data_IF_983715312399
#
_entry.id   IF_983715312399
#
_cell.length_a   1.000
_cell.length_b   1.000
_cell.length_c   1.000
_cell.angle_alpha   90.00
_cell.angle_beta   90.00
_cell.angle_gamma   90.00
#
_symmetry.space_group_name_H-M   'P 1'
#
loop_
_entity.id
_entity.type
_entity.pdbx_description
1 polymer ?
#
# COMPACT_ATOMS: atom_id res chain seq x y z
N UNK A 1 6.32 18.69 -54.76
CA UNK A 1 7.13 18.49 -53.48
C UNK A 1 6.24 18.49 -52.24
N UNK A 2 5.14 17.85 -52.39
CA UNK A 2 4.03 17.39 -51.84
C UNK A 2 4.09 16.50 -50.97
N UNK A 3 3.14 16.48 -49.50
CA UNK A 3 2.92 15.12 -48.86
C UNK A 3 4.14 15.40 -47.87
N UNK A 4 3.63 16.43 -46.87
CA UNK A 4 4.02 16.12 -45.19
C UNK A 4 2.57 15.78 -44.37
N UNK A 5 2.50 14.73 -43.92
CA UNK A 5 1.03 14.02 -44.10
C UNK A 5 0.53 14.36 -42.52
N UNK A 6 -0.63 15.23 -42.80
CA UNK A 6 -1.77 15.53 -42.00
C UNK A 6 -2.33 14.23 -41.36
N UNK A 7 -1.45 13.57 -40.37
CA UNK A 7 -2.63 12.80 -39.72
C UNK A 7 -4.00 13.32 -39.12
N UNK A 8 -4.54 12.88 -39.96
CA UNK A 8 -6.04 13.42 -39.10
C UNK A 8 -6.29 11.97 -38.04
N UNK A 9 -5.98 13.61 -36.85
CA UNK A 9 -6.61 12.78 -35.20
C UNK A 9 -8.17 12.43 -36.07
N UNK A 10 -8.17 11.11 -36.37
CA UNK A 10 -9.56 10.59 -36.72
C UNK A 10 -10.66 10.50 -35.00
N UNK A 11 -11.34 11.26 -34.75
CA UNK A 11 -12.34 12.18 -33.64
C UNK A 11 -13.01 10.56 -33.25
N UNK A 12 -11.87 10.46 -31.69
CA UNK A 12 -12.86 9.56 -31.21
C UNK A 12 -13.90 9.61 -30.79
N UNK A 13 -14.76 8.99 -30.94
CA UNK A 13 -16.39 8.74 -31.33
C UNK A 13 -16.74 9.00 -29.34
N UNK A 14 -17.96 9.94 -29.51
CA UNK A 14 -18.40 10.80 -28.37
C UNK A 14 -18.20 9.67 -26.85
N UNK A 15 -17.26 9.56 -25.88
CA UNK A 15 -17.37 8.93 -25.09
C UNK A 15 -18.69 9.16 -24.08
N UNK A 16 -19.64 8.11 -24.07
CA UNK A 16 -21.23 7.95 -23.56
C UNK A 16 -20.86 8.36 -21.97
N UNK A 17 -21.57 9.75 -21.79
CA UNK A 17 -20.92 10.44 -20.75
C UNK A 17 -21.26 9.80 -19.74
N UNK A 18 -20.63 9.38 -18.69
CA UNK A 18 -19.96 9.06 -17.50
C UNK A 18 -21.48 9.50 -16.45
N UNK A 19 -22.69 8.71 -15.85
CA UNK A 19 -23.42 9.13 -15.15
C UNK A 19 -22.86 9.65 -13.91
N UNK A 20 -23.52 11.04 -13.63
CA UNK A 20 -23.18 11.27 -12.47
C UNK A 20 -24.02 10.75 -11.21
N UNK A 21 -22.97 9.86 -10.12
CA UNK A 21 -23.11 8.81 -8.73
C UNK A 21 -23.70 10.46 -7.53
N UNK A 22 -24.64 9.00 -7.00
CA UNK A 22 -25.03 10.10 -5.44
C UNK A 22 -23.75 9.68 -4.72
N UNK A 23 -24.29 10.52 -3.64
CA UNK A 23 -23.87 10.03 -2.52
C UNK A 23 -23.20 8.38 -1.65
N UNK A 24 -24.24 7.66 -1.32
CA UNK A 24 -24.16 6.50 -1.76
C UNK A 24 -23.78 5.17 -2.57
N UNK A 25 -23.63 5.64 -3.82
CA UNK A 25 -22.67 4.84 -4.92
C UNK A 25 -21.49 4.97 -4.68
N UNK A 26 -21.33 6.08 -4.29
CA UNK A 26 -19.70 6.54 -3.81
C UNK A 26 -19.12 5.83 -2.55
N UNK A 27 -20.28 6.15 -1.43
CA UNK A 27 -19.52 5.73 -0.56
C UNK A 27 -19.53 3.54 -0.65
N UNK A 28 -20.24 3.26 -1.18
CA UNK A 28 -20.62 1.46 -1.68
C UNK A 28 -19.23 0.91 -2.15
N UNK A 29 -18.66 1.76 -3.48
CA UNK A 29 -18.04 1.57 -4.50
C UNK A 29 -16.45 1.78 -3.30
N UNK A 30 -15.91 3.01 -2.45
CA UNK A 30 -15.31 2.80 -1.68
C UNK A 30 -15.06 2.02 -0.42
N UNK A 31 -15.95 1.74 -0.05
CA UNK A 31 -16.52 1.18 1.15
C UNK A 31 -15.53 0.14 1.32
N UNK A 32 -14.99 -1.08 0.35
CA UNK A 32 -13.88 -2.25 0.51
C UNK A 32 -12.82 -1.55 0.75
N UNK A 33 -12.24 -0.74 0.26
CA UNK A 33 -11.22 -0.41 1.12
C UNK A 33 -11.42 -0.08 2.52
N UNK A 34 -12.34 0.02 2.98
CA UNK A 34 -12.15 0.06 4.61
C UNK A 34 -11.95 -1.12 5.31
N UNK A 35 -12.16 -2.52 4.48
CA UNK A 35 -12.04 -3.32 4.63
C UNK A 35 -10.52 -3.89 4.20
N UNK A 36 -9.92 -3.38 3.24
CA UNK A 36 -8.82 -3.54 2.96
C UNK A 36 -7.05 -3.14 3.87
N UNK A 37 -7.91 -2.17 4.36
CA UNK A 37 -7.25 -1.42 5.12
C UNK A 37 -6.72 -2.63 6.92
N UNK A 38 -8.09 -2.60 6.65
CA UNK A 38 -7.37 -4.10 8.43
C UNK A 38 -6.64 -5.10 7.99
N UNK A 39 -6.28 -5.85 6.57
CA UNK A 39 -5.46 -6.34 6.17
C UNK A 39 -4.08 -5.67 6.21
N UNK A 40 -3.62 -4.31 5.69
CA UNK A 40 -2.36 -3.58 5.80
C UNK A 40 -2.07 -3.37 7.30
N UNK A 41 -3.27 -2.69 8.03
CA UNK A 41 -2.75 -2.48 9.97
C UNK A 41 -2.48 -3.36 10.60
N UNK A 42 -3.24 -4.52 10.60
CA UNK A 42 -3.01 -5.56 11.51
C UNK A 42 -1.33 -6.07 10.87
N UNK A 43 -1.32 -6.19 9.86
CA UNK A 43 0.13 -6.89 9.47
C UNK A 43 1.30 -5.64 9.66
N UNK A 44 1.12 -4.28 9.33
CA UNK A 44 1.72 -3.15 9.91
C UNK A 44 2.19 -3.17 11.28
N UNK A 45 0.88 -3.38 12.25
CA UNK A 45 1.41 -3.34 14.12
C UNK A 45 1.55 -4.64 14.19
N UNK A 46 1.77 -6.04 13.70
CA UNK A 46 2.08 -6.60 14.58
C UNK A 46 2.67 -7.90 13.95
N UNK A 47 3.23 -8.25 12.25
CA UNK A 47 4.36 -8.82 11.83
C UNK A 47 5.29 -8.61 12.55
N UNK A 48 5.88 -7.64 12.93
CA UNK A 48 6.87 -7.33 13.64
C UNK A 48 7.53 -8.41 14.94
N UNK A 49 6.25 -7.75 16.00
CA UNK A 49 6.23 -8.67 17.25
C UNK A 49 6.24 -9.80 17.21
N UNK A 50 5.32 -10.48 15.74
CA UNK A 50 5.02 -11.60 15.47
C UNK A 50 6.23 -12.70 15.18
N UNK A 51 7.16 -12.04 14.28
CA UNK A 51 8.60 -12.46 14.23
C UNK A 51 9.43 -12.89 15.18
N UNK A 52 9.43 -11.51 16.14
CA UNK A 52 9.91 -11.78 17.46
C UNK A 52 9.37 -12.73 18.46
N UNK A 53 7.97 -13.27 18.29
CA UNK A 53 7.76 -14.13 18.99
C UNK A 53 8.00 -15.78 18.49
N UNK A 54 8.85 -15.68 17.31
CA UNK A 54 8.79 -16.84 16.44
C UNK A 54 10.42 -16.67 16.79
N UNK A 55 11.01 -15.93 17.51
CA UNK A 55 12.88 -16.03 17.63
C UNK A 55 13.19 -15.36 16.45
N UNK A 56 12.47 -14.52 15.43
CA UNK A 56 13.48 -13.55 15.00
C UNK A 56 14.10 -12.92 15.65
N UNK A 57 15.71 -13.04 15.04
CA UNK A 57 16.68 -11.72 15.65
C UNK A 57 16.35 -10.53 14.71
N UNK A 58 16.84 -9.52 14.72
CA UNK A 58 16.61 -8.21 14.95
C UNK A 58 17.27 -8.13 13.69
N UNK A 59 18.79 -8.91 13.20
CA UNK A 59 19.09 -8.91 11.26
C UNK A 59 18.47 -9.58 10.55
N UNK A 60 17.31 -9.95 10.89
CA UNK A 60 16.34 -10.90 10.20
C UNK A 60 15.07 -10.46 9.35
N UNK A 61 14.76 -9.41 10.14
CA UNK A 61 13.45 -8.77 10.37
C UNK A 61 13.01 -7.56 8.76
N UNK A 62 14.21 -7.31 8.70
CA UNK A 62 14.00 -6.51 7.11
C UNK A 62 14.44 -7.38 6.21
N UNK A 63 14.82 -8.70 6.27
CA UNK A 63 14.86 -9.49 5.44
C UNK A 63 13.51 -10.24 5.16
N UNK A 64 12.97 -10.34 6.02
CA UNK A 64 11.38 -11.19 6.25
C UNK A 64 10.07 -9.83 5.51
N UNK A 65 10.68 -8.91 5.78
CA UNK A 65 9.69 -7.92 5.12
C UNK A 65 9.92 -7.32 3.57
N UNK A 66 11.26 -8.22 3.01
CA UNK A 66 11.29 -7.61 1.09
C UNK A 66 9.97 -8.68 0.73
N UNK A 67 8.79 -8.99 1.36
CA UNK A 67 7.77 -9.39 0.53
C UNK A 67 7.21 -8.11 0.19
N UNK A 68 6.70 -6.97 0.55
CA UNK A 68 6.11 -5.92 0.42
C UNK A 68 7.01 -4.86 -0.85
N UNK A 69 7.87 -4.61 -0.62
CA UNK A 69 8.63 -4.02 -2.48
C UNK A 69 8.57 -5.18 -3.03
N UNK A 70 9.05 -6.17 -2.81
CA UNK A 70 9.38 -7.14 -3.97
C UNK A 70 7.51 -7.53 -4.79
N UNK A 71 6.88 -7.83 -4.04
CA UNK A 71 5.35 -7.49 -4.34
C UNK A 71 4.71 -6.67 -5.46
N UNK A 72 5.04 -5.51 -4.43
CA UNK A 72 4.98 -4.33 -5.37
C UNK A 72 5.72 -4.38 -6.72
N UNK A 73 6.32 -4.27 -6.50
CA UNK A 73 7.63 -4.34 -8.07
C UNK A 73 6.68 -5.11 -9.03
N UNK A 74 6.51 -6.43 -8.33
CA UNK A 74 6.41 -7.68 -9.50
C UNK A 74 4.80 -7.87 -9.79
N UNK A 75 4.26 -7.94 -8.94
CA UNK A 75 2.40 -8.25 -8.77
C UNK A 75 1.86 -6.84 -9.59
N UNK A 76 1.85 -5.98 -8.79
CA UNK A 76 0.93 -4.98 -9.16
C UNK A 76 1.35 -4.41 -10.88
N UNK A 77 2.45 -4.31 -11.50
CA UNK A 77 2.33 -3.94 -13.14
C UNK A 77 1.38 -5.53 -13.55
N UNK A 78 1.31 -6.26 -13.35
CA UNK A 78 1.13 -7.59 -14.10
C UNK A 78 -0.51 -7.83 -13.74
N UNK A 79 -0.38 -7.18 -12.51
CA UNK A 79 -2.16 -7.09 -12.44
C UNK A 79 -2.85 -6.34 -13.23
N UNK A 80 -2.17 -4.78 -13.03
CA UNK A 80 -2.49 -3.88 -13.81
C UNK A 80 -2.94 -4.16 -15.09
N UNK A 81 -2.12 -4.78 -15.63
CA UNK A 81 -2.27 -5.68 -17.22
C UNK A 81 -2.70 -6.15 -17.22
N UNK A 82 -3.69 -7.20 -16.40
CA UNK A 82 -4.66 -8.04 -16.70
C UNK A 82 -5.66 -7.92 -16.48
N UNK A 83 -6.10 -7.37 -15.29
CA UNK A 83 -6.96 -6.27 -15.21
C UNK A 83 -7.48 -6.08 -15.58
N UNK A 84 -7.00 -4.91 -16.80
CA UNK A 84 -7.30 -3.99 -17.55
C UNK A 84 -8.15 -4.88 -18.91
N UNK A 85 -7.76 -6.21 -19.02
CA UNK A 85 -7.93 -6.71 -20.39
C UNK A 85 -8.86 -8.10 -19.44
N UNK A 86 -9.25 -8.35 -18.79
CA UNK A 86 -10.10 -9.09 -18.35
C UNK A 86 -11.62 -8.56 -18.60
N UNK A 87 -12.73 -9.50 -19.04
CA UNK A 87 -14.25 -8.80 -18.77
C UNK A 87 -15.27 -10.41 -18.87
N UNK A 88 -15.82 -10.26 -17.13
CA UNK A 88 -16.67 -11.73 -17.05
C UNK A 88 -18.36 -10.69 -17.10
N UNK A 89 -19.12 -11.64 -17.76
CA UNK A 89 -20.64 -11.01 -18.16
C UNK A 89 -21.25 -10.59 -16.44
N UNK A 90 -20.96 -11.39 -15.22
CA UNK A 90 -21.36 -10.79 -13.97
C UNK A 90 -20.69 -10.16 -13.14
N UNK A 91 -19.27 -10.56 -13.47
CA UNK A 91 -18.15 -9.88 -12.33
C UNK A 91 -17.57 -8.71 -12.78
N UNK A 92 -18.04 -7.89 -14.03
CA UNK A 92 -16.94 -6.82 -14.49
C UNK A 92 -15.68 -7.04 -15.06
N UNK A 93 -14.84 -6.63 -15.01
CA UNK A 93 -13.84 -6.36 -15.39
C UNK A 93 -12.76 -6.44 -14.65
N UNK A 94 -12.90 -5.98 -13.33
CA UNK A 94 -12.10 -5.98 -11.71
C UNK A 94 -12.18 -6.66 -10.70
N UNK A 95 -13.38 -6.39 -10.52
CA UNK A 95 -14.16 -7.82 -9.64
C UNK A 95 -13.50 -8.69 -8.79
N UNK A 96 -13.46 -9.59 -10.42
CA UNK A 96 -13.06 -10.93 -10.21
C UNK A 96 -11.81 -11.07 -8.97
N UNK A 97 -10.90 -9.88 -9.54
CA UNK A 97 -9.18 -9.27 -8.77
C UNK A 97 -9.49 -9.05 -7.06
N UNK A 98 -11.00 -8.21 -7.11
CA UNK A 98 -11.25 -8.21 -5.53
C UNK A 98 -10.91 -9.41 -4.61
N UNK A 99 -12.12 -10.14 -5.16
CA UNK A 99 -12.78 -11.17 -5.07
C UNK A 99 -11.54 -12.42 -4.44
N UNK A 100 -10.86 -12.62 -5.33
CA UNK A 100 -9.94 -13.61 -5.40
C UNK A 100 -8.45 -12.83 -4.87
N UNK A 101 -8.16 -11.58 -4.44
CA UNK A 101 -7.31 -11.15 -3.29
C UNK A 101 -7.82 -11.22 -2.28
N UNK A 102 -9.34 -11.07 -1.94
CA UNK A 102 -9.65 -11.28 -0.53
C UNK A 102 -9.99 -12.27 -0.08
N UNK A 103 -10.26 -13.18 -0.73
CA UNK A 103 -10.35 -14.68 0.01
C UNK A 103 -8.84 -14.89 0.27
N UNK A 104 -7.88 -14.52 -0.36
CA UNK A 104 -6.69 -15.21 -0.31
C UNK A 104 -5.76 -14.39 0.77
N UNK A 105 -6.17 -13.04 0.67
CA UNK A 105 -6.13 -12.22 2.43
C UNK A 105 -6.49 -12.88 3.34
N UNK A 106 -8.03 -12.84 3.38
CA UNK A 106 -8.84 -13.61 4.67
C UNK A 106 -7.64 -14.56 5.06
N UNK A 107 -7.73 -15.24 4.12
CA UNK A 107 -7.07 -17.04 4.37
C UNK A 107 -5.78 -16.76 5.52
N UNK A 108 -4.71 -15.36 4.87
CA UNK A 108 -3.27 -15.46 5.15
C UNK A 108 -3.98 -14.84 6.78
N UNK A 109 -4.65 -14.05 6.89
CA UNK A 109 -4.91 -13.20 8.46
C UNK A 109 -5.59 -14.21 8.99
N UNK A 110 -6.33 -15.33 8.58
CA UNK A 110 -6.93 -16.35 9.95
C UNK A 110 -5.75 -17.14 10.21
N UNK A 111 -4.50 -17.61 9.12
CA UNK A 111 -3.71 -18.51 9.47
C UNK A 111 -2.79 -17.70 9.98
N UNK A 112 -2.07 -16.61 9.61
CA UNK A 112 -0.60 -15.97 10.06
C UNK A 112 -0.58 -16.08 11.74
N UNK A 113 -1.62 -15.45 12.37
CA UNK A 113 -1.83 -15.40 13.88
C UNK A 113 -1.63 -16.89 14.84
N UNK A 114 -1.62 -18.09 13.75
CA UNK A 114 -1.45 -19.32 14.30
C UNK A 114 0.00 -19.95 13.45
N UNK A 115 1.23 -19.48 13.48
CA UNK A 115 2.04 -19.91 12.32
C UNK A 115 3.10 -20.31 13.81
N UNK A 116 3.77 -21.34 13.92
CA UNK A 116 4.54 -22.35 14.79
C UNK A 116 5.84 -21.64 14.58
N UNK A 117 6.48 -21.35 13.16
CA UNK A 117 7.75 -21.03 12.64
C UNK A 117 7.72 -19.73 11.89
N UNK A 118 9.03 -19.58 11.98
CA UNK A 118 9.18 -18.48 11.28
C UNK A 118 8.77 -18.15 9.95
N UNK A 119 9.40 -18.85 9.18
CA UNK A 119 9.41 -19.84 7.89
C UNK A 119 7.65 -19.39 7.55
N UNK A 120 6.60 -19.97 8.05
CA UNK A 120 5.73 -19.92 8.08
C UNK A 120 4.65 -18.45 8.02
N UNK A 121 5.20 -17.94 8.94
CA UNK A 121 4.72 -16.35 9.09
C UNK A 121 5.51 -15.84 7.88
N UNK A 122 6.70 -15.49 7.65
CA UNK A 122 7.06 -15.22 6.27
C UNK A 122 6.28 -15.68 5.10
N UNK A 123 6.11 -16.44 5.25
CA UNK A 123 5.49 -17.17 3.56
C UNK A 123 3.65 -16.59 3.88
N UNK A 124 3.27 -16.84 4.63
CA UNK A 124 1.81 -15.81 4.60
C UNK A 124 1.85 -14.61 4.69
N UNK A 125 2.94 -13.95 5.07
CA UNK A 125 3.28 -12.59 4.36
C UNK A 125 3.15 -12.39 3.28
N UNK A 126 4.12 -12.86 2.39
CA UNK A 126 4.32 -12.80 1.34
C UNK A 126 2.54 -13.30 0.10
N UNK A 127 2.30 -14.22 0.81
CA UNK A 127 0.89 -14.18 0.20
C UNK A 127 -0.13 -13.08 0.29
N UNK A 128 0.23 -12.61 1.66
CA UNK A 128 -0.98 -11.99 1.88
C UNK A 128 -0.35 -10.52 1.22
N UNK A 129 0.90 -9.63 1.18
CA UNK A 129 1.06 -9.15 0.44
C UNK A 129 0.76 -9.15 -1.07
N UNK A 130 1.17 -10.06 -1.73
CA UNK A 130 0.60 -10.26 -3.23
C UNK A 130 -0.97 -10.39 -3.76
N UNK A 131 -1.81 -10.99 -2.10
CA UNK A 131 -2.96 -10.86 -2.35
C UNK A 131 -3.68 -9.55 -2.53
N UNK A 132 -3.05 -8.73 -1.23
CA UNK A 132 -3.44 -7.37 -0.77
C UNK A 132 -2.91 -6.32 -2.10
N UNK A 133 -2.20 -6.67 -3.23
CA UNK A 133 -2.23 -5.82 -4.27
C UNK A 133 -2.60 -5.97 -5.47
N UNK A 134 -2.89 -7.52 -5.55
CA UNK A 134 -4.06 -8.10 -6.37
C UNK A 134 -5.36 -7.52 -5.81
N UNK A 135 -5.88 -7.36 -4.70
CA UNK A 135 -7.35 -6.50 -4.65
C UNK A 135 -7.27 -5.10 -4.62
N UNK A 136 -5.99 -4.40 -4.07
CA UNK A 136 -6.34 -3.07 -4.10
C UNK A 136 -5.68 -1.96 -5.48
N UNK A 137 -5.13 -2.72 -6.13
CA UNK A 137 -4.61 -2.10 -7.33
C UNK A 137 -5.72 -1.86 -8.39
N UNK A 138 -6.47 -3.09 -8.64
CA UNK A 138 -7.67 -2.70 -9.75
C UNK A 138 -8.71 -1.65 -8.92
N UNK A 139 -8.70 -1.88 -7.83
CA UNK A 139 -9.84 -1.38 -6.73
C UNK A 139 -9.36 0.09 -6.72
N UNK A 140 -8.36 0.65 -7.04
CA UNK A 140 -7.90 1.85 -7.27
C UNK A 140 -8.58 2.76 -8.38
N UNK A 141 -8.05 1.93 -9.56
CA UNK A 141 -8.60 2.13 -11.07
C UNK A 141 -9.48 2.20 -10.93
N UNK A 142 -10.82 1.11 -10.46
CA UNK A 142 -12.14 1.09 -10.78
C UNK A 142 -13.07 2.05 -10.20
N UNK A 143 -12.35 3.09 -8.77
CA UNK A 143 -13.17 4.31 -8.63
C UNK A 143 -13.03 5.25 -9.76
N UNK A 144 -11.70 5.58 -10.37
CA UNK A 144 -11.67 6.76 -11.20
C UNK A 144 -12.06 6.26 -12.84
N UNK A 145 -12.38 4.93 -13.45
CA UNK A 145 -13.01 4.56 -13.81
C UNK A 145 -14.80 4.45 -14.14
N UNK A 146 -15.35 4.14 -12.68
CA UNK A 146 -17.07 4.71 -12.62
C UNK A 146 -17.34 5.61 -12.04
N UNK A 147 -16.62 6.85 -12.10
CA UNK A 147 -16.99 8.18 -12.05
C UNK A 147 -16.49 9.01 -13.10
N UNK A 148 -17.29 10.07 -13.31
CA UNK A 148 -16.78 11.42 -14.26
C UNK A 148 -16.23 12.41 -14.12
N UNK A 149 -14.96 13.23 -14.43
CA UNK A 149 -13.78 13.79 -14.12
C UNK A 149 -14.39 14.67 -12.75
N UNK A 150 -15.77 15.35 -12.72
CA UNK A 150 -15.96 16.34 -12.21
C UNK A 150 -16.30 15.87 -10.39
N UNK A 151 -16.39 14.30 -10.61
CA UNK A 151 -16.93 13.61 -8.92
C UNK A 151 -15.59 12.93 -8.73
N UNK A 152 -14.26 12.73 -9.73
CA UNK A 152 -13.18 12.14 -8.97
C UNK A 152 -12.64 12.39 -7.79
N UNK A 153 -12.63 13.89 -7.80
CA UNK A 153 -11.79 14.22 -6.48
C UNK A 153 -12.57 13.80 -5.28
N UNK A 154 -14.23 13.74 -5.11
CA UNK A 154 -15.28 13.09 -4.29
C UNK A 154 -14.76 12.05 -3.93
N UNK A 155 -15.00 11.01 -5.30
CA UNK A 155 -14.23 9.67 -4.84
C UNK A 155 -13.22 9.74 -4.19
N UNK A 156 -11.99 9.92 -4.47
CA UNK A 156 -10.62 9.78 -3.64
C UNK A 156 -10.81 10.28 -2.66
N UNK A 157 -11.71 10.89 -2.20
CA UNK A 157 -11.71 11.97 -0.74
C UNK A 157 -12.55 10.71 0.09
N UNK A 158 -13.50 10.16 -0.26
CA UNK A 158 -14.31 9.10 0.35
C UNK A 158 -13.50 7.65 0.59
N UNK A 159 -12.33 7.40 -0.97
CA UNK A 159 -11.55 6.52 -0.44
C UNK A 159 -10.54 6.68 0.69
N UNK A 160 -9.82 8.14 0.51
CA UNK A 160 -9.35 7.96 1.78
C UNK A 160 -9.44 7.97 3.06
N UNK A 161 -10.94 8.58 3.27
CA UNK A 161 -11.52 8.76 4.30
C UNK A 161 -11.85 6.81 5.01
N UNK A 162 -12.47 6.07 3.87
CA UNK A 162 -12.32 4.33 4.22
C UNK A 162 -11.29 4.06 5.00
N UNK A 163 -10.01 4.39 4.52
CA UNK A 163 -8.78 3.94 4.41
C UNK A 163 -8.00 4.86 6.07
N UNK A 164 -8.14 5.94 6.29
CA UNK A 164 -8.38 6.15 7.05
C UNK A 164 -8.84 5.88 8.92
N UNK A 165 -10.13 5.65 8.44
CA UNK A 165 -11.12 4.91 9.57
C UNK A 165 -11.04 3.49 9.28
N UNK A 166 -10.75 2.54 8.20
CA UNK A 166 -10.19 1.08 8.94
C UNK A 166 -8.94 1.44 9.42
N UNK A 167 -8.14 1.83 8.77
CA UNK A 167 -6.48 1.55 9.25
C UNK A 167 -6.61 1.77 10.94
N UNK A 168 -7.66 3.00 11.41
CA UNK A 168 -7.40 3.73 12.60
C UNK A 168 -7.70 2.28 13.44
N UNK A 169 -8.92 1.68 13.09
CA UNK A 169 -9.55 0.78 13.64
C UNK A 169 -9.12 -0.67 14.36
N UNK A 170 -8.41 -0.72 12.79
CA UNK A 170 -7.40 -2.10 12.76
C UNK A 170 -5.88 -1.60 13.96
N UNK A 171 -5.61 -1.22 13.75
CA UNK A 171 -4.95 -0.50 14.74
C UNK A 171 -4.71 -0.75 16.13
N UNK A 172 -6.00 -0.53 16.11
CA UNK A 172 -6.07 -0.33 17.74
C UNK A 172 -7.09 -1.56 18.41
N UNK A 173 -7.26 -2.13 17.13
CA UNK A 173 -8.11 -3.65 17.67
C UNK A 173 -7.43 -4.86 18.48
N UNK A 174 -6.32 -4.52 18.73
CA UNK A 174 -5.60 -5.14 19.98
C UNK A 174 -5.27 -4.96 21.28
N UNK A 175 -5.73 -3.64 21.11
CA UNK A 175 -5.44 -2.53 21.89
C UNK A 175 -7.07 -2.79 22.90
N UNK A 176 -8.13 -2.59 22.12
CA UNK A 176 -9.22 -2.53 21.71
C UNK A 176 -9.72 -4.14 22.82
N UNK A 177 -9.33 -5.23 22.51
CA UNK A 177 -9.92 -6.55 22.73
C UNK A 177 -8.72 -6.44 24.44
N UNK A 178 -7.86 -6.20 24.24
CA UNK A 178 -7.25 -6.53 25.77
C UNK A 178 -7.43 -5.57 26.78
N UNK A 179 -7.65 -4.10 26.70
CA UNK A 179 -8.28 -3.31 27.51
C UNK A 179 -9.85 -2.93 27.63
N UNK A 180 -10.41 -3.20 27.18
CA UNK A 180 -11.89 -3.14 26.83
C UNK A 180 -12.86 -4.35 27.21
N UNK A 181 -12.34 -5.16 26.75
CA UNK A 181 -12.56 -7.23 26.26
C UNK A 181 -12.22 -8.05 27.16
N UNK A 182 -10.95 -6.90 28.07
CA UNK A 182 -10.23 -7.89 29.00
C UNK A 182 -9.28 -9.43 27.93
N UNK A 183 -9.20 -9.55 26.84
CA UNK A 183 -8.52 -10.65 26.25
C UNK A 183 -6.94 -10.82 26.40
N UNK A 184 -6.64 -11.60 27.08
CA UNK A 184 -5.09 -11.82 27.13
C UNK A 184 -4.22 -11.40 26.08
N UNK A 185 -2.75 -10.87 26.78
CA UNK A 185 -1.85 -9.87 26.13
C UNK A 185 -0.88 -11.06 26.54
N UNK A 186 -0.29 -12.26 27.17
CA UNK A 186 0.43 -12.81 28.08
C UNK A 186 0.57 -13.47 26.80
N UNK A 187 1.97 -13.47 26.37
CA UNK A 187 2.75 -14.41 25.58
C UNK A 187 3.02 -15.76 26.61
N UNK A 188 2.36 -16.71 26.13
CA UNK A 188 2.81 -18.18 27.00
C UNK A 188 3.35 -19.65 25.78
N UNK A 189 5.00 -19.49 26.41
CA UNK A 189 5.45 -20.42 25.78
C UNK A 189 5.82 -19.98 24.34
N UNK A 190 6.24 -18.47 23.86
CA UNK A 190 6.42 -18.19 23.01
C UNK A 190 5.15 -18.12 21.84
N UNK A 191 3.73 -18.29 22.24
CA UNK A 191 2.77 -18.74 20.97
C UNK A 191 2.61 -16.59 21.52
N UNK A 192 2.00 -16.38 19.60
CA UNK A 192 1.51 -15.04 19.77
C UNK A 192 -0.17 -15.31 20.76
N UNK A 193 -0.02 -13.51 21.52
CA UNK A 193 -1.28 -13.51 22.59
C UNK A 193 -2.38 -13.70 21.95
N UNK A 194 -3.33 -13.83 22.33
CA UNK A 194 -4.99 -14.31 22.15
C UNK A 194 -6.02 -12.74 21.77
N UNK A 195 -5.15 -11.63 21.99
CA UNK A 195 -5.62 -10.35 21.87
C UNK A 195 -5.31 -10.04 20.11
N UNK A 196 -4.34 -10.28 19.72
CA UNK A 196 -3.81 -10.36 17.96
C UNK A 196 -4.15 -11.13 17.71
N UNK A 197 -4.44 -12.88 17.79
CA UNK A 197 -4.87 -13.75 17.20
C UNK A 197 -6.72 -12.88 16.67
N UNK A 198 -7.38 -12.89 17.64
CA UNK A 198 -8.83 -12.38 17.89
C UNK A 198 -8.99 -11.00 16.85
N UNK A 199 -7.88 -10.16 16.85
CA UNK A 199 -7.48 -9.28 15.87
C UNK A 199 -7.77 -9.80 14.28
N UNK A 200 -6.51 -10.48 14.16
CA UNK A 200 -6.42 -11.37 13.20
C UNK A 200 -7.82 -11.98 12.03
N UNK A 201 -8.48 -12.95 13.33
CA UNK A 201 -9.66 -13.21 12.86
C UNK A 201 -10.90 -12.02 12.59
N UNK A 202 -10.99 -10.94 13.24
CA UNK A 202 -11.95 -10.62 13.14
C UNK A 202 -12.05 -9.00 12.08
N UNK A 203 -10.36 -8.61 12.27
CA UNK A 203 -9.73 -8.47 10.52
C UNK A 203 -10.33 -8.72 9.48
N UNK A 204 -9.85 -10.31 9.13
CA UNK A 204 -10.09 -10.92 8.14
C UNK A 204 -11.42 -10.65 7.85
N UNK A 205 -12.53 -11.43 8.83
CA UNK A 205 -13.72 -11.47 8.82
C UNK A 205 -13.87 -9.73 7.68
N UNK A 206 -13.94 -8.77 8.62
CA UNK A 206 -14.37 -7.37 8.39
C UNK A 206 -13.58 -7.20 6.63
N UNK A 207 -12.73 -7.57 6.31
CA UNK A 207 -12.04 -7.44 5.18
C UNK A 207 -12.66 -8.21 4.17
N UNK A 208 -13.14 -9.53 4.84
CA UNK A 208 -13.98 -10.26 3.68
C UNK A 208 -15.20 -9.65 3.07
N UNK A 209 -16.45 -9.16 3.99
CA UNK A 209 -17.30 -8.63 4.10
C UNK A 209 -17.49 -7.36 3.56
N UNK A 210 -16.38 -6.52 4.21
CA UNK A 210 -16.30 -5.19 3.04
C UNK A 210 -16.36 -5.23 1.54
N UNK A 211 -15.25 -6.02 1.35
CA UNK A 211 -14.64 -6.48 -0.38
C UNK A 211 -16.06 -6.87 -0.91
N UNK A 212 -16.73 -7.78 -0.22
CA UNK A 212 -18.23 -8.33 -1.09
C UNK A 212 -18.88 -7.43 -1.48
N UNK A 213 -19.47 -6.97 -0.20
CA UNK A 213 -20.20 -5.71 0.34
C UNK A 213 -19.74 -4.71 -0.88
N UNK A 214 -18.69 -4.81 -1.63
CA UNK A 214 -18.46 -3.61 -3.22
C UNK A 214 -18.36 -4.23 -3.72
N UNK A 215 -18.34 -5.52 -3.64
CA UNK A 215 -18.60 -6.23 -5.51
C UNK A 215 -19.38 -6.50 -5.78
N UNK A 216 -20.65 -6.61 -4.78
CA UNK A 216 -22.52 -6.93 -4.69
C UNK A 216 -23.18 -5.81 -4.95
N UNK A 217 -22.83 -4.37 -4.37
CA UNK A 217 -23.12 -3.45 -4.68
C UNK A 217 -22.60 -2.54 -5.51
N UNK A 218 -21.72 -2.95 -6.12
CA UNK A 218 -21.23 -1.92 -7.35
C UNK A 218 -20.91 -2.60 -8.39
N UNK A 219 -21.62 -2.26 -9.34
CA UNK A 219 -21.33 -3.19 -11.01
C UNK A 219 -20.59 -2.39 -11.89
N UNK A 220 -19.47 -2.87 -12.40
CA UNK A 220 -18.73 -2.07 -13.20
C UNK A 220 -19.90 -1.78 -15.00
N UNK A 221 -19.52 -0.72 -15.41
CA UNK A 221 -20.12 -0.60 -16.77
C UNK A 221 -19.39 -1.53 -17.87
N UNK A 222 -20.08 -2.21 -18.83
CA UNK A 222 -19.76 -3.02 -20.28
C UNK A 222 -18.79 -1.95 -20.82
N UNK A 223 -17.43 -2.10 -21.08
CA UNK A 223 -16.60 -1.68 -21.66
C UNK A 223 -16.91 -1.08 -23.47
N UNK A 224 -17.03 0.12 -23.64
CA UNK A 224 -17.80 0.31 -24.33
C UNK A 224 -16.95 0.77 -25.59
N UNK A 225 -15.26 0.43 -25.34
CA UNK A 225 -14.46 0.31 -26.09
C UNK A 225 -14.38 -0.60 -27.54
N UNK A 226 -14.35 0.23 -28.86
CA UNK A 226 -14.66 -1.04 -30.26
C UNK A 226 -13.02 -1.60 -29.86
N UNK A 227 -11.98 -1.32 -29.38
CA UNK A 227 -10.32 -1.69 -29.16
C UNK A 227 -10.47 -2.95 -28.26
N UNK A 228 -11.63 -2.83 -27.22
CA UNK A 228 -11.37 -3.76 -26.34
C UNK A 228 -11.20 -5.32 -26.06
N UNK A 229 -12.21 -5.80 -27.16
CA UNK A 229 -12.54 -6.98 -27.62
C UNK A 229 -10.65 -7.34 -28.40
N UNK A 230 -10.01 -6.86 -29.00
CA UNK A 230 -8.73 -6.58 -29.52
C UNK A 230 -7.99 -6.94 -28.32
N UNK A 231 -8.02 -6.26 -27.35
CA UNK A 231 -7.20 -6.06 -26.13
C UNK A 231 -7.06 -7.33 -25.58
N UNK A 232 -8.30 -7.33 -25.41
CA UNK A 232 -8.77 -9.10 -24.95
C UNK A 232 -7.84 -10.44 -25.59
N UNK A 233 -7.83 -10.40 -27.12
CA UNK A 233 -7.98 -10.84 -27.72
C UNK A 233 -6.07 -11.13 -27.70
N UNK A 234 -5.27 -10.11 -27.52
CA UNK A 234 -3.53 -9.87 -27.28
C UNK A 234 -3.97 -10.65 -26.49
N UNK A 235 -4.26 -10.75 -25.25
CA UNK A 235 -4.26 -10.77 -24.06
C UNK A 235 -3.83 -12.44 -24.30
N UNK A 236 -4.84 -13.01 -24.61
CA UNK A 236 -4.63 -14.32 -25.42
C UNK A 236 -3.35 -14.92 -25.79
N UNK A 237 -2.50 -13.92 -25.90
CA UNK A 237 -0.91 -14.26 -26.99
C UNK A 237 -0.01 -14.68 -25.89
N UNK A 238 -0.74 -14.63 -24.79
CA UNK A 238 0.09 -15.27 -23.52
C UNK A 238 1.15 -14.17 -22.82
N UNK A 239 1.79 -14.95 -21.59
CA UNK A 239 2.85 -13.61 -20.63
C UNK A 239 3.93 -13.16 -21.50
N UNK A 240 3.98 -13.28 -22.75
CA UNK A 240 5.51 -12.60 -23.18
C UNK A 240 4.61 -11.64 -24.12
N UNK A 241 3.22 -11.51 -24.70
CA UNK A 241 2.59 -10.47 -25.00
C UNK A 241 2.41 -8.67 -23.73
N UNK A 242 2.28 -9.48 -22.35
CA UNK A 242 2.60 -8.59 -21.27
C UNK A 242 3.59 -8.06 -21.39
N UNK A 243 4.70 -8.79 -21.20
CA UNK A 243 6.35 -8.39 -20.90
C UNK A 243 6.81 -7.48 -21.93
N UNK A 244 6.53 -7.89 -22.93
CA UNK A 244 7.04 -6.91 -24.52
C UNK A 244 6.64 -5.76 -23.88
N UNK A 245 5.01 -5.03 -23.18
CA UNK A 245 4.07 -4.20 -23.40
C UNK A 245 5.07 -3.28 -22.50
N UNK A 246 4.80 -4.61 -21.36
CA UNK A 246 5.43 -3.60 -20.45
C UNK A 246 7.13 -3.13 -20.27
N UNK A 247 7.98 -3.90 -21.07
CA UNK A 247 8.89 -3.23 -21.90
C UNK A 247 9.34 -1.88 -22.55
N UNK A 248 8.00 -2.25 -23.25
CA UNK A 248 7.99 -1.06 -24.42
C UNK A 248 7.88 0.22 -23.24
N UNK A 249 6.95 0.11 -22.50
CA UNK A 249 6.46 1.11 -21.86
C UNK A 249 7.87 1.75 -20.96
N UNK A 250 8.43 1.04 -20.43
CA UNK A 250 9.68 1.49 -19.86
C UNK A 250 10.73 2.06 -20.68
N UNK A 251 10.61 1.44 -22.27
CA UNK A 251 12.29 1.77 -22.80
C UNK A 251 11.08 3.56 -24.04
N UNK A 252 9.96 3.62 -23.71
CA UNK A 252 9.70 4.68 -24.09
C UNK A 252 9.00 6.14 -23.17
N UNK A 253 9.83 5.84 -21.68
CA UNK A 253 8.79 6.65 -20.66
C UNK A 253 10.12 8.03 -20.84
N UNK A 254 9.28 8.98 -20.98
CA UNK A 254 9.75 10.23 -20.53
C UNK A 254 11.17 10.62 -19.89
N UNK A 255 11.96 11.12 -20.40
CA UNK A 255 13.24 11.55 -19.46
C UNK A 255 12.85 12.21 -18.07
N UNK A 256 12.31 12.76 -18.07
CA UNK A 256 11.91 13.33 -16.64
C UNK A 256 11.83 12.65 -15.19
N UNK A 257 10.91 11.07 -16.56
CA UNK A 257 10.62 10.38 -15.39
C UNK A 257 11.69 9.43 -14.89
N UNK A 258 12.26 9.31 -16.08
CA UNK A 258 13.25 7.97 -16.07
C UNK A 258 14.53 8.86 -14.64
N UNK A 259 14.56 9.97 -14.90
CA UNK A 259 15.87 10.87 -13.88
C UNK A 259 15.04 11.02 -12.46
N UNK A 260 13.40 11.08 -12.31
CA UNK A 260 12.55 10.52 -11.11
C UNK A 260 13.11 9.56 -10.51
N UNK A 261 12.75 8.29 -11.08
CA UNK A 261 12.87 6.81 -10.95
C UNK A 261 14.50 6.66 -10.38
N UNK A 262 15.32 6.99 -11.22
CA UNK A 262 16.77 6.78 -10.49
C UNK A 262 17.11 7.70 -8.96
N UNK A 263 16.40 9.10 -8.93
CA UNK A 263 16.88 9.57 -8.02
C UNK A 263 15.85 8.16 -6.63
N UNK A 264 14.66 8.05 -6.58
CA UNK A 264 13.76 7.38 -6.19
C UNK A 264 14.26 6.33 -5.57
N UNK A 265 15.04 5.55 -6.85
CA UNK A 265 16.03 3.90 -6.26
C UNK A 265 16.89 4.87 -5.39
N UNK A 266 17.61 5.76 -5.60
CA UNK A 266 18.51 5.47 -4.48
C UNK A 266 18.10 6.11 -2.99
N UNK A 267 17.14 7.07 -2.81
CA UNK A 267 16.71 7.77 -1.62
C UNK A 267 15.93 6.09 -0.60
N UNK A 268 15.03 6.03 -1.75
CA UNK A 268 14.59 4.71 -0.56
C UNK A 268 15.02 3.41 0.36
N UNK A 269 16.22 2.88 -0.15
CA UNK A 269 17.19 1.97 0.76
C UNK A 269 17.68 2.80 1.67
N UNK A 270 17.59 4.36 1.91
CA UNK A 270 18.05 5.44 3.11
C UNK A 270 16.95 5.31 4.30
N UNK A 271 15.57 5.59 3.94
CA UNK A 271 13.75 5.74 4.46
C UNK A 271 14.19 4.87 4.50
N UNK A 272 14.31 3.45 4.25
CA UNK A 272 13.67 2.15 4.63
C UNK A 272 14.93 1.33 5.89
N UNK A 273 16.42 1.67 5.54
CA UNK A 273 16.66 1.77 7.27
C UNK A 273 16.80 2.71 7.82
N UNK A 274 15.84 3.62 7.76
CA UNK A 274 15.56 4.85 9.05
C UNK A 274 14.26 4.54 9.40
N UNK A 275 13.68 3.80 8.75
CA UNK A 275 11.85 3.50 9.51
C UNK A 275 12.16 1.94 9.90
N UNK A 276 13.27 1.13 10.24
CA UNK A 276 13.65 0.20 10.81
C UNK A 276 14.82 0.51 11.83
N UNK A 277 15.50 1.38 11.94
CA UNK A 277 16.62 0.99 12.92
C UNK A 277 16.55 2.64 13.66
N UNK A 278 15.97 3.37 13.27
CA UNK A 278 15.88 4.76 14.02
C UNK A 278 15.74 5.02 15.57
N UNK A 279 14.43 4.07 16.08
CA UNK A 279 14.51 3.60 17.08
C UNK A 279 15.58 3.13 18.23
N UNK A 280 16.41 1.88 17.62
CA UNK A 280 17.03 1.08 18.22
C UNK A 280 18.83 2.18 18.41
N UNK A 281 18.68 2.94 16.82
CA UNK A 281 20.18 3.47 17.03
C UNK A 281 19.80 4.44 17.78
N UNK A 282 18.89 5.20 17.73
CA UNK A 282 18.87 6.52 18.99
C UNK A 282 18.93 5.74 20.41
N UNK A 283 18.54 4.61 20.85
CA UNK A 283 18.52 3.91 22.28
C UNK A 283 19.87 3.20 22.19
N UNK A 284 20.76 3.09 21.40
CA UNK A 284 22.13 2.65 21.76
C UNK A 284 23.50 3.73 21.34
N UNK A 285 22.84 4.26 20.26
CA UNK A 285 24.11 5.11 19.65
C UNK A 285 23.96 6.57 20.75
N UNK A 286 22.73 7.39 21.16
CA UNK A 286 22.62 8.27 21.55
C UNK A 286 22.23 8.21 23.17
N UNK A 287 21.71 7.32 23.64
CA UNK A 287 21.72 6.70 25.22
C UNK A 287 22.84 6.11 25.30
N UNK A 288 23.26 4.99 25.00
CA UNK A 288 24.26 4.16 25.20
C UNK A 288 23.99 2.80 25.41
N UNK A 289 22.44 2.83 25.65
CA UNK A 289 21.96 1.28 25.76
C UNK A 289 22.82 0.18 25.28
N UNK A 290 23.33 -0.91 26.48
CA UNK A 290 24.48 -1.82 26.12
C UNK A 290 23.29 -3.19 25.38
N UNK A 291 22.33 -3.07 26.24
CA UNK A 291 21.50 -4.51 26.01
C UNK A 291 20.01 -3.99 26.08
N UNK A 292 19.25 -4.71 24.92
CA UNK A 292 17.93 -4.38 24.76
C UNK A 292 16.63 -4.73 26.48
N UNK A 293 17.56 -5.23 27.71
CA UNK A 293 16.77 -5.18 28.59
C UNK A 293 17.25 -4.14 29.70
N UNK A 294 18.03 -3.33 29.24
CA UNK A 294 18.94 -2.30 30.18
C UNK A 294 17.49 -1.27 29.87
N UNK A 295 17.02 -0.58 31.07
CA UNK A 295 15.44 0.16 31.73
C UNK A 295 16.29 1.81 30.12
N UNK A 296 17.69 1.73 30.20
CA UNK A 296 17.85 2.65 29.68
C UNK A 296 17.52 2.75 28.01
N UNK A 297 17.40 1.39 27.35
CA UNK A 297 16.91 1.36 26.42
C UNK A 297 15.55 1.78 25.92
N UNK A 298 14.90 0.92 27.15
CA UNK A 298 13.53 1.70 26.81
C UNK A 298 12.61 3.01 26.79
N UNK A 299 14.01 3.98 27.70
CA UNK A 299 13.77 5.27 27.59
C UNK A 299 14.05 6.09 26.16
N UNK A 300 15.59 5.28 25.57
CA UNK A 300 16.19 6.18 24.37
C UNK A 300 14.90 5.58 22.84
N UNK A 301 14.53 4.67 23.09
CA UNK A 301 13.34 3.70 22.14
C UNK A 301 12.20 5.21 22.39
N UNK A 302 11.21 5.11 23.71
CA UNK A 302 10.46 6.51 24.23
C UNK A 302 10.69 7.65 23.57
N UNK A 303 12.15 8.01 23.42
CA UNK A 303 12.41 9.27 23.15
C UNK A 303 12.60 9.40 21.81
N UNK A 304 13.33 8.06 20.87
CA UNK A 304 13.10 8.16 19.46
C UNK A 304 11.67 8.07 19.11
N UNK A 305 10.54 7.24 19.68
CA UNK A 305 9.08 7.63 19.74
C UNK A 305 8.41 9.23 19.40
N UNK A 306 9.28 9.96 20.58
CA UNK A 306 8.89 11.61 20.53
C UNK A 306 9.35 12.43 19.56
N UNK A 307 10.70 12.24 19.05
CA UNK A 307 11.39 12.80 17.86
C UNK A 307 10.74 12.34 16.62
N UNK A 308 10.00 11.23 16.59
CA UNK A 308 9.54 10.75 14.99
C UNK A 308 8.24 11.76 15.29
N UNK A 309 7.45 12.01 16.17
CA UNK A 309 6.07 12.24 16.52
C UNK A 309 6.42 13.92 16.04
N UNK A 310 7.65 14.29 16.54
CA UNK A 310 8.05 15.93 16.07
C UNK A 310 8.07 16.03 14.50
N UNK A 311 8.77 15.02 14.48
CA UNK A 311 9.21 14.69 12.80
C UNK A 311 8.06 14.88 12.02
N UNK A 312 6.78 14.06 12.29
CA UNK A 312 5.56 13.85 11.68
C UNK A 312 4.99 15.82 11.77
N UNK A 313 5.31 16.53 12.55
CA UNK A 313 4.28 17.71 12.79
C UNK A 313 5.31 18.46 11.88
N UNK A 314 6.83 18.61 11.92
CA UNK A 314 7.41 19.82 10.83
C UNK A 314 7.03 19.02 9.75
N UNK A 315 7.29 17.54 9.28
CA UNK A 315 7.10 17.56 8.20
C UNK A 315 5.33 18.17 7.56
N UNK A 316 4.30 18.14 8.66
CA UNK A 316 2.99 18.75 7.88
C UNK A 316 3.19 20.31 7.72
N UNK A 317 3.81 20.95 8.88
CA UNK A 317 3.60 22.28 8.64
C UNK A 317 4.73 22.92 6.98
N UNK A 318 5.66 21.88 6.77
CA UNK A 318 6.40 21.71 5.76
C UNK A 318 5.37 21.40 4.58
N UNK A 319 4.81 20.87 4.48
CA UNK A 319 3.85 20.46 3.55
C UNK A 319 2.95 21.08 2.72
N UNK A 320 2.48 22.02 3.85
CA UNK A 320 1.67 23.72 3.69
C UNK A 320 3.00 24.53 2.98
N UNK A 321 3.80 24.76 2.93
CA UNK A 321 4.92 25.64 2.78
C UNK A 321 5.69 25.15 1.18
N UNK A 322 5.77 23.63 1.33
CA UNK A 322 6.67 23.76 -0.19
C UNK A 322 5.93 23.89 -1.52
N UNK A 323 4.64 24.25 -1.08
CA UNK A 323 3.99 24.67 -3.39
C UNK A 323 4.85 26.83 -3.11
N UNK A 324 4.64 26.95 -1.60
CA UNK A 324 5.57 28.36 -1.72
C UNK A 324 6.76 28.71 -2.42
N UNK A 325 7.32 27.74 -2.00
CA UNK A 325 8.88 27.51 -2.03
C UNK A 325 9.11 27.14 -3.36
N UNK A 326 8.25 25.68 -4.19
CA UNK A 326 8.45 25.80 -5.13
C UNK A 326 8.01 26.57 -6.52
N UNK A 327 6.94 27.63 -6.34
CA UNK A 327 6.88 28.46 -6.87
C UNK A 327 7.79 29.43 -7.34
N UNK A 328 8.82 30.00 -6.37
CA UNK A 328 9.79 30.84 -6.15
C UNK A 328 11.14 30.30 -6.63
N UNK A 329 11.44 29.13 -6.29
CA UNK A 329 12.59 27.95 -6.49
C UNK A 329 12.91 27.44 -7.79
N UNK A 330 11.53 26.53 -8.13
CA UNK A 330 11.13 25.69 -8.87
C UNK A 330 11.34 24.51 -9.01
N UNK A 331 10.54 23.75 -9.11
CA UNK A 331 10.62 22.15 -8.69
C UNK A 331 11.67 21.16 -9.06
N UNK A 332 12.38 21.50 -9.41
CA UNK A 332 13.94 21.00 -9.83
C UNK A 332 14.63 21.06 -8.45
N UNK A 333 14.87 22.40 -8.19
CA UNK A 333 15.67 22.82 -6.99
C UNK A 333 15.48 22.70 -5.96
N UNK A 334 13.80 23.11 -5.48
CA UNK A 334 13.06 22.46 -4.24
C UNK A 334 13.46 21.22 -3.82
N UNK A 335 13.05 20.00 -4.98
CA UNK A 335 13.27 18.96 -4.66
C UNK A 335 14.69 18.54 -4.22
N UNK A 336 15.94 18.88 -5.33
CA UNK A 336 16.92 18.95 -4.78
C UNK A 336 17.67 19.15 -3.22
N UNK A 337 16.79 20.44 -2.55
CA UNK A 337 17.82 20.90 -1.97
C UNK A 337 16.55 20.51 -0.78
N UNK A 338 15.74 19.86 -0.64
CA UNK A 338 14.84 18.95 0.36
C UNK A 338 15.59 17.66 0.46
N UNK A 339 15.99 16.69 -0.54
CA UNK A 339 16.92 15.79 -0.65
C UNK A 339 18.20 15.97 0.18
N UNK A 340 19.19 17.13 -0.06
CA UNK A 340 20.20 17.64 0.91
C UNK A 340 19.88 17.82 2.59
N UNK A 341 18.91 18.74 2.70
CA UNK A 341 18.26 18.31 3.85
C UNK A 341 18.14 17.33 4.87
N UNK A 342 17.29 16.05 4.09
CA UNK A 342 17.08 14.79 4.42
C UNK A 342 18.14 14.43 4.48
N UNK A 343 19.40 14.32 3.80
CA UNK A 343 20.75 13.35 3.97
C UNK A 343 21.19 14.22 4.98
N UNK A 344 21.62 15.32 5.45
CA UNK A 344 22.15 15.98 6.09
C UNK A 344 21.21 15.72 7.63
N UNK A 345 20.22 15.99 7.87
CA UNK A 345 19.36 15.09 8.88
C UNK A 345 19.79 13.37 9.54
N UNK A 346 19.85 13.11 8.76
CA UNK A 346 20.08 11.09 8.54
C UNK A 346 21.39 11.54 9.19
N UNK A 347 22.38 12.16 8.76
CA UNK A 347 23.86 11.30 8.79
C UNK A 347 23.81 12.58 10.27
N UNK A 348 23.15 13.65 10.62
CA UNK A 348 23.58 14.38 12.44
C UNK A 348 23.17 13.59 12.99
N UNK A 349 22.22 12.48 12.98
CA UNK A 349 21.42 11.38 14.27
C UNK A 349 22.81 10.13 14.38
N UNK A 350 23.78 10.14 13.24
CA UNK A 350 25.38 9.60 14.26
C UNK A 350 26.14 10.37 14.95
N UNK A 351 25.90 12.14 14.61
CA UNK A 351 26.99 12.56 15.77
C UNK A 351 26.06 13.03 17.10
N UNK A 352 24.94 13.17 17.48
CA UNK A 352 23.91 13.42 18.51
C UNK A 352 24.14 12.31 19.46
#
# INVERSE_FOLDING_TARGET
MDKIIHAEVTPHPPRVAKPTLNFWQIFNMSFGFFGIQFGWDLQRANMGPIYEYLKATPDQIPLLFLAAPLTGLIVQPIIGYLSDRTWHPWWGRRRPYFFVGAVLSTFCLFFMPNSGALWMAAGLLWILDTSGNIAMEPFRAFVADKLPERQRTRGFAMQSLMIGLGGSIASALPWILSNLFNVSRKSVNGNIPDSVKFAFYIGGTIFLLAVLYTIFTTKEYPPADIGFKEKVKESNKGFGGGAREIISSIKNMPVKMKQLALVQFFTWPGLFLMWFYYSTAVARTVFGASSETDPIYTKGVEFAGLTLSFYNVVAFIFALIIPLVARKLGRKLTHSVCLFCGAAGLIAVGFV
#
